data_IF_298179134002
#
_entry.id   IF_298179134002
#
_cell.length_a   1.000
_cell.length_b   1.000
_cell.length_c   1.000
_cell.angle_alpha   90.00
_cell.angle_beta   90.00
_cell.angle_gamma   90.00
#
_symmetry.space_group_name_H-M   'P 1'
#
loop_
_entity.id
_entity.type
_entity.pdbx_description
1 polymer ?
#
# COMPACT_ATOMS: atom_id res chain seq x y z
N UNK A 1 0.05 1.39 -22.52
CA UNK A 1 0.19 0.18 -21.65
C UNK A 1 1.33 0.68 -20.66
N UNK A 2 1.25 0.49 -19.75
CA UNK A 2 1.62 0.72 -18.31
C UNK A 2 1.95 -1.06 -17.75
N UNK A 3 3.09 -1.57 -17.58
CA UNK A 3 3.45 -2.93 -16.92
C UNK A 3 2.84 -2.54 -15.45
N UNK A 4 1.83 -2.88 -15.54
CA UNK A 4 1.22 -3.91 -13.90
C UNK A 4 1.85 -4.70 -13.33
N UNK A 5 3.21 -4.33 -12.52
CA UNK A 5 3.38 -5.09 -11.87
C UNK A 5 3.06 -5.36 -10.88
N UNK A 6 2.58 -6.56 -10.32
CA UNK A 6 2.25 -6.89 -8.58
C UNK A 6 2.86 -7.40 -8.18
N UNK A 7 2.70 -6.65 -6.73
CA UNK A 7 3.52 -6.75 -5.15
C UNK A 7 3.06 -7.29 -4.66
N UNK A 8 3.37 -8.17 -3.75
CA UNK A 8 2.45 -9.10 -2.67
C UNK A 8 3.27 -9.32 -1.35
N UNK A 9 2.64 -9.03 -0.28
CA UNK A 9 3.84 -9.46 1.14
C UNK A 9 2.50 -9.79 1.87
N UNK A 10 3.38 -11.17 2.49
CA UNK A 10 2.05 -11.46 4.20
C UNK A 10 2.61 -10.70 5.17
N UNK A 11 1.83 -10.71 5.64
CA UNK A 11 1.62 -10.09 7.03
C UNK A 11 1.12 -11.07 8.12
N UNK A 12 1.53 -11.59 9.05
CA UNK A 12 0.73 -11.92 10.42
C UNK A 12 -0.53 -11.42 11.37
N UNK A 13 -0.39 -9.78 10.98
CA UNK A 13 -1.13 -8.88 11.41
C UNK A 13 -1.37 -7.99 10.64
N UNK A 14 -2.41 -7.66 9.92
CA UNK A 14 -2.81 -6.46 9.00
C UNK A 14 -2.98 -5.17 9.48
N UNK A 15 -2.13 -4.69 9.79
CA UNK A 15 -2.24 -3.46 11.08
C UNK A 15 -2.02 -1.97 9.62
N UNK A 16 -2.54 -0.85 9.91
CA UNK A 16 -2.04 -0.07 9.44
C UNK A 16 -0.37 0.19 9.28
N UNK A 17 -0.01 0.24 10.24
CA UNK A 17 1.51 0.51 10.30
C UNK A 17 2.46 -0.55 9.51
N UNK A 18 2.07 -1.73 9.30
CA UNK A 18 2.40 -2.55 8.68
C UNK A 18 1.85 -1.93 6.61
N UNK A 19 0.54 -1.95 6.76
CA UNK A 19 0.34 -1.12 5.08
C UNK A 19 1.32 0.37 4.61
N UNK A 20 1.30 1.00 5.49
CA UNK A 20 1.99 2.01 5.49
C UNK A 20 3.87 2.35 5.31
N UNK A 21 4.19 1.02 5.62
CA UNK A 21 5.62 0.97 5.41
C UNK A 21 5.51 -0.34 4.34
N UNK A 22 4.33 -1.13 3.36
CA UNK A 22 4.52 -1.99 2.40
C UNK A 22 4.01 -0.37 1.32
N UNK A 23 3.28 0.32 1.47
CA UNK A 23 3.10 1.21 0.14
C UNK A 23 4.69 2.26 0.22
N UNK A 24 5.16 2.87 1.44
CA UNK A 24 6.01 3.27 1.07
C UNK A 24 7.69 2.59 0.58
N UNK A 25 7.82 1.72 0.73
CA UNK A 25 8.94 0.46 0.73
C UNK A 25 8.72 0.09 -0.96
N UNK A 26 7.70 -0.54 -1.12
CA UNK A 26 7.48 -1.84 -2.24
C UNK A 26 6.92 -0.94 -3.16
N UNK A 27 6.07 -0.02 -2.65
CA UNK A 27 5.85 0.68 -3.43
C UNK A 27 6.02 1.83 -4.15
N UNK A 28 6.49 2.60 -3.48
CA UNK A 28 6.96 4.34 -3.95
C UNK A 28 7.89 4.02 -4.36
N UNK A 29 9.23 3.42 -3.26
CA UNK A 29 10.16 3.19 -3.67
C UNK A 29 10.87 2.76 -5.43
N UNK A 30 9.68 2.29 -6.07
CA UNK A 30 10.01 1.63 -6.77
C UNK A 30 9.56 2.12 -8.17
N UNK A 31 8.20 2.61 -7.81
CA UNK A 31 7.34 3.06 -8.92
C UNK A 31 7.50 4.58 -8.75
N UNK A 32 7.62 5.39 -7.85
CA UNK A 32 7.48 6.30 -7.48
C UNK A 32 6.04 6.46 -6.61
N UNK A 33 5.84 7.83 -6.50
CA UNK A 33 4.60 8.76 -5.57
C UNK A 33 3.54 8.24 -6.52
N UNK A 34 2.64 7.45 -6.58
CA UNK A 34 1.25 7.32 -7.39
C UNK A 34 0.42 8.81 -6.95
N UNK A 35 -0.40 8.86 -8.21
CA UNK A 35 -1.68 9.84 -7.98
C UNK A 35 -2.62 9.99 -6.63
N UNK A 36 -2.84 8.74 -7.08
CA UNK A 36 -3.84 8.14 -6.37
C UNK A 36 -3.94 6.67 -5.73
N UNK A 37 -4.51 6.03 -4.67
CA UNK A 37 -4.18 4.45 -4.57
C UNK A 37 -5.28 4.40 -4.06
N UNK A 38 -6.02 3.59 -4.48
CA UNK A 38 -7.98 3.06 -4.75
C UNK A 38 -7.88 1.62 -3.87
N UNK A 39 -8.47 1.72 -2.48
CA UNK A 39 -8.78 0.52 -1.73
C UNK A 39 -9.82 0.34 -1.75
N UNK A 40 -10.46 -1.14 -1.36
CA UNK A 40 -11.55 -1.36 -0.89
C UNK A 40 -12.48 -0.83 0.34
N UNK A 41 -11.76 -0.02 0.76
CA UNK A 41 -12.32 0.62 2.11
C UNK A 41 -12.01 -0.15 3.51
N UNK A 42 -11.30 -1.37 3.03
CA UNK A 42 -10.82 -2.37 4.41
C UNK A 42 -10.77 -1.35 5.87
N UNK A 43 -10.99 -1.69 7.49
CA UNK A 43 -11.12 -1.20 8.36
C UNK A 43 -9.16 -0.78 8.26
N UNK A 44 -8.28 -2.12 8.14
CA UNK A 44 -7.00 -1.87 8.24
C UNK A 44 -6.03 -0.78 7.17
N UNK A 45 -7.16 -0.51 6.18
CA UNK A 45 -6.44 0.22 5.38
C UNK A 45 -7.00 2.15 5.54
N UNK A 46 -8.08 1.77 5.99
CA UNK A 46 -8.93 3.29 6.39
C UNK A 46 -8.56 3.86 7.71
N UNK A 47 -7.13 4.45 8.16
CA UNK A 47 -6.86 4.80 9.01
C UNK A 47 -5.95 6.27 8.67
N UNK A 48 -5.76 7.01 9.71
CA UNK A 48 -4.78 8.16 9.62
C UNK A 48 -3.20 8.30 9.56
N UNK A 49 -3.12 7.03 9.57
CA UNK A 49 -1.97 6.28 9.08
C UNK A 49 -1.50 6.32 8.02
N UNK A 50 -2.69 5.79 6.81
CA UNK A 50 -2.07 5.49 5.69
C UNK A 50 -2.56 6.36 4.79
N UNK A 51 -4.19 7.78 5.29
CA UNK A 51 -4.43 8.68 4.65
C UNK A 51 -3.46 9.70 4.55
#
# INVERSE_FOLDING_TARGET
YFTKWIEANSYANVTAKNVAKFIRRDIVAHYGVPEAIITDNGTNLNNKVVD
#
